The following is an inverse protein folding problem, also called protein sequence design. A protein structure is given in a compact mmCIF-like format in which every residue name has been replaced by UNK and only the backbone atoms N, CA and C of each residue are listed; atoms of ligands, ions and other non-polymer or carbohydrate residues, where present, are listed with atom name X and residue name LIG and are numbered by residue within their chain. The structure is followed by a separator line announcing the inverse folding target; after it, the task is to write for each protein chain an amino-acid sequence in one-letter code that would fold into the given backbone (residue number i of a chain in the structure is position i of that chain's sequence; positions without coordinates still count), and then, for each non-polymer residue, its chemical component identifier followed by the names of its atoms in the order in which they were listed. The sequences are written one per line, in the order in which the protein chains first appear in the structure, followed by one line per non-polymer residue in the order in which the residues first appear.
data_IF_479966412787
#
_entry.id   IF_479966412787
#
_cell.length_a   1.000
_cell.length_b   1.000
_cell.length_c   1.000
_cell.angle_alpha   90.00
_cell.angle_beta   90.00
_cell.angle_gamma   90.00
#
_symmetry.space_group_name_H-M   'P 1'
#
loop_
_entity.id
_entity.type
_entity.pdbx_description
1 polymer ?
#
# COMPACT_ATOMS: atom_id res chain seq x y z
N UNK A 1 13.90 10.48 -11.93
CA UNK A 1 12.22 11.65 -12.47
C UNK A 1 13.57 12.62 -13.44
N UNK A 2 13.36 13.09 -14.67
CA UNK A 2 13.47 14.17 -15.39
C UNK A 2 12.26 15.09 -15.40
N UNK A 3 12.77 16.57 -15.16
CA UNK A 3 12.00 17.72 -14.60
C UNK A 3 12.10 18.49 -15.94
N UNK A 4 10.86 18.35 -16.76
CA UNK A 4 10.89 19.40 -17.60
C UNK A 4 10.31 20.82 -17.21
N UNK A 5 11.00 21.90 -17.64
CA UNK A 5 10.35 22.88 -18.18
C UNK A 5 9.59 23.87 -19.48
N UNK A 6 8.41 24.34 -19.21
CA UNK A 6 7.73 25.50 -20.45
C UNK A 6 8.38 25.97 -20.46
N UNK A 7 8.55 25.98 -21.68
CA UNK A 7 9.33 27.22 -22.74
C UNK A 7 8.21 28.59 -22.72
N UNK A 8 7.24 28.10 -22.30
CA UNK A 8 6.01 29.07 -22.89
C UNK A 8 5.75 30.21 -21.60
N UNK A 9 5.83 31.44 -21.52
CA UNK A 9 5.77 32.22 -20.77
C UNK A 9 4.58 32.27 -19.97
N UNK A 10 3.33 31.90 -20.86
CA UNK A 10 1.76 32.18 -20.08
C UNK A 10 1.54 30.75 -19.59
N UNK A 11 2.36 30.24 -19.94
CA UNK A 11 1.81 28.34 -19.07
C UNK A 11 2.12 28.27 -17.99
N UNK A 12 0.43 27.96 -17.35
CA UNK A 12 0.41 27.58 -15.69
C UNK A 12 1.07 26.86 -15.13
N UNK A 13 1.67 25.10 -16.26
CA UNK A 13 2.33 24.34 -15.49
C UNK A 13 3.65 24.61 -15.85
N UNK A 14 4.28 25.05 -15.44
CA UNK A 14 5.78 25.71 -15.26
C UNK A 14 6.21 24.50 -15.40
N UNK A 15 6.82 23.85 -14.30
CA UNK A 15 7.46 22.30 -14.40
C UNK A 15 6.70 21.17 -14.65
N UNK A 16 7.09 20.25 -15.38
CA UNK A 16 6.26 18.83 -15.60
C UNK A 16 7.51 17.87 -15.61
N UNK A 17 7.08 16.44 -15.27
CA UNK A 17 7.61 15.38 -14.77
C UNK A 17 7.47 14.35 -15.49
N UNK A 18 8.12 13.55 -16.70
CA UNK A 18 7.37 12.93 -16.84
C UNK A 18 7.21 11.29 -16.45
N UNK A 19 5.80 11.10 -16.69
CA UNK A 19 5.10 10.11 -16.14
C UNK A 19 4.94 8.71 -16.55
N UNK A 20 5.82 7.85 -16.54
CA UNK A 20 6.32 6.48 -16.67
C UNK A 20 5.17 5.80 -16.31
N UNK A 21 4.05 5.05 -17.52
CA UNK A 21 2.64 4.25 -16.48
C UNK A 21 3.21 3.44 -15.89
N UNK A 22 2.56 2.82 -14.43
CA UNK A 22 3.09 1.74 -13.73
C UNK A 22 4.24 1.59 -13.57
N UNK A 23 4.99 3.25 -13.13
CA UNK A 23 6.06 3.15 -12.47
C UNK A 23 6.12 4.73 -12.08
N UNK A 24 5.58 5.73 -11.97
CA UNK A 24 5.57 7.06 -11.62
C UNK A 24 4.19 7.72 -11.69
N UNK A 25 3.29 8.05 -10.08
CA UNK A 25 2.31 8.87 -10.27
C UNK A 25 2.64 10.09 -10.04
N UNK A 26 2.05 11.49 -9.80
CA UNK A 26 2.33 12.26 -9.84
C UNK A 26 2.07 12.86 -8.23
N UNK A 27 2.79 13.24 -7.27
CA UNK A 27 3.36 13.66 -5.94
C UNK A 27 3.61 11.99 -5.30
N UNK A 28 3.92 11.12 -6.16
CA UNK A 28 4.32 9.68 -5.34
C UNK A 28 5.36 10.11 -4.50
N UNK A 29 6.03 9.51 -3.68
CA UNK A 29 7.33 10.01 -2.83
C UNK A 29 7.55 8.57 -2.96
N UNK A 30 7.28 7.12 -3.28
CA UNK A 30 7.68 5.74 -3.56
C UNK A 30 7.28 5.14 -4.68
N UNK A 31 8.01 4.02 -5.37
CA UNK A 31 7.89 3.12 -6.18
C UNK A 31 7.15 2.37 -5.85
N UNK A 32 6.31 2.48 -6.96
CA UNK A 32 5.14 1.02 -6.93
C UNK A 32 5.84 -0.34 -6.61
N UNK A 33 6.71 -0.40 -6.80
CA UNK A 33 8.24 -1.67 -6.11
C UNK A 33 8.02 -2.01 -4.46
N UNK A 34 8.37 -0.45 -4.03
CA UNK A 34 8.51 -0.21 -2.34
C UNK A 34 6.93 -0.09 -1.64
N UNK A 35 5.93 0.50 -2.57
CA UNK A 35 4.92 0.20 -1.74
C UNK A 35 4.71 -1.09 -1.91
N UNK A 36 4.54 -2.05 -2.54
CA UNK A 36 4.00 -3.77 -2.86
C UNK A 36 5.01 -4.22 -1.43
N UNK A 37 5.95 -3.89 -1.38
CA UNK A 37 7.16 -4.57 -0.59
C UNK A 37 6.57 -4.20 1.15
N UNK A 38 6.42 -2.41 1.04
CA UNK A 38 5.96 -2.45 2.51
C UNK A 38 4.38 -2.96 2.73
N UNK A 39 3.79 -3.20 1.65
CA UNK A 39 2.53 -3.80 2.01
C UNK A 39 2.25 -5.44 2.14
N UNK A 40 3.32 -5.98 1.72
CA UNK A 40 3.48 -6.96 2.49
C UNK A 40 4.42 -7.15 4.24
N UNK A 41 4.91 -6.12 3.88
CA UNK A 41 5.59 -6.09 5.70
C UNK A 41 4.33 -6.00 6.18
N UNK A 42 3.83 -4.68 6.10
CA UNK A 42 2.58 -4.53 6.62
C UNK A 42 1.31 -5.67 7.08
N UNK A 43 1.11 -6.66 5.79
CA UNK A 43 0.46 -7.27 6.26
C UNK A 43 0.47 -8.66 6.77
N UNK A 44 2.43 -8.96 6.83
CA UNK A 44 2.37 -9.87 8.22
C UNK A 44 3.02 -9.63 9.47
N UNK A 45 3.37 -8.36 9.18
CA UNK A 45 3.72 -8.19 11.08
C UNK A 45 2.94 -7.05 11.58
N UNK A 46 2.21 -6.33 10.66
CA UNK A 46 1.49 -5.28 10.86
C UNK A 46 2.26 -3.87 11.74
N UNK A 47 1.40 -2.61 11.77
CA UNK A 47 2.38 -1.83 12.56
C UNK A 47 3.11 -1.36 12.81
N UNK A 48 4.02 -1.65 14.12
CA UNK A 48 5.29 -1.01 14.78
C UNK A 48 6.54 -2.24 14.54
N UNK A 49 5.99 -3.62 14.35
CA UNK A 49 6.80 -4.70 14.30
C UNK A 49 7.17 -4.36 12.65
N UNK A 50 6.38 -3.65 11.80
CA UNK A 50 7.04 -3.76 10.34
C UNK A 50 7.64 -2.70 9.93
N UNK A 51 7.51 -1.85 11.05
CA UNK A 51 8.31 -0.44 10.92
C UNK A 51 9.65 -0.90 11.09
N UNK A 52 9.79 -1.86 12.26
CA UNK A 52 11.13 -1.81 12.99
C UNK A 52 11.91 -2.85 11.57
N UNK A 53 11.04 -4.07 11.43
CA UNK A 53 11.99 -4.22 10.13
C UNK A 53 12.21 -3.36 9.23
N UNK A 54 11.19 -2.93 8.76
CA UNK A 54 11.77 -1.90 7.70
C UNK A 54 12.84 -1.22 7.78
N UNK A 55 13.28 -0.28 9.22
CA UNK A 55 14.09 0.37 9.46
C UNK A 55 15.54 -0.36 9.61
N UNK A 56 15.25 -1.74 9.72
CA UNK A 56 16.47 -3.11 9.97
C UNK A 56 16.90 -3.28 8.37
N UNK A 57 15.87 -3.02 7.17
CA UNK A 57 16.33 -3.21 5.67
C UNK A 57 16.52 -1.85 5.28
N UNK A 58 16.71 -0.71 6.40
CA UNK A 58 17.28 0.48 5.37
C UNK A 58 16.23 1.29 5.09
N UNK A 59 15.09 1.04 5.29
CA UNK A 59 13.36 1.51 4.91
C UNK A 59 13.00 2.45 6.16
N UNK A 60 12.73 4.10 5.78
CA UNK A 60 12.20 4.81 6.68
C UNK A 60 10.87 4.96 6.73
N UNK A 61 10.12 3.74 7.58
CA UNK A 61 8.91 4.28 7.14
C UNK A 61 8.13 3.83 8.57
N UNK A 62 6.90 5.01 8.83
CA UNK A 62 6.29 4.96 10.34
C UNK A 62 5.71 3.96 10.09
N UNK A 63 5.08 3.27 11.35
CA UNK A 63 3.18 2.66 11.55
C UNK A 63 2.79 2.85 10.79
N UNK A 64 1.97 3.81 11.38
CA UNK A 64 1.12 4.84 10.21
C UNK A 64 0.93 4.25 8.53
N UNK A 65 2.07 4.74 8.18
CA UNK A 65 2.09 4.45 6.85
C UNK A 65 1.91 3.15 6.24
N UNK A 66 2.08 2.14 7.26
CA UNK A 66 2.14 0.73 6.81
C UNK A 66 0.43 0.37 6.76
N UNK A 67 0.28 0.86 8.30
CA UNK A 67 -1.36 0.63 8.21
C UNK A 67 -2.72 1.13 7.30
N UNK A 68 -1.60 2.53 6.62
CA UNK A 68 -2.59 2.99 5.72
C UNK A 68 -2.71 2.49 4.67
N UNK A 69 -1.17 1.69 4.12
CA UNK A 69 -1.46 0.93 2.88
C UNK A 69 -1.71 -0.24 3.12
N UNK A 70 -1.90 -1.45 4.12
CA UNK A 70 -2.77 -2.22 4.52
C UNK A 70 -4.25 -2.09 3.98
N UNK A 71 -4.68 -1.04 5.01
CA UNK A 71 -5.99 -0.57 4.76
C UNK A 71 -6.66 -0.37 3.19
N UNK A 72 -5.94 0.07 2.43
CA UNK A 72 -6.04 0.63 0.93
C UNK A 72 -6.03 -0.57 0.17
N UNK A 73 -5.74 -1.66 0.65
CA UNK A 73 -5.86 -3.01 -0.55
C UNK A 73 -7.27 -2.83 -0.50
N UNK A 74 -7.78 -3.27 -1.76
CA UNK A 74 -9.59 -3.77 -2.20
C UNK A 74 -9.86 -5.37 -1.00
N UNK A 75 -10.67 -5.14 -0.38
CA UNK A 75 -11.47 -6.27 0.36
C UNK A 75 -11.36 -7.37 -0.44
N UNK A 76 -11.28 -9.31 -0.09
CA UNK A 76 -11.35 -9.81 -0.99
C UNK A 76 -13.32 -9.89 -1.36
N UNK A 77 -13.13 -10.39 -2.64
CA UNK A 77 -13.92 -11.24 -2.94
C UNK A 77 -14.80 -11.83 -2.42
N UNK A 78 -15.82 -11.44 -1.33
CA UNK A 78 -16.54 -12.74 -0.41
C UNK A 78 -17.54 -13.36 -1.24
N UNK A 79 -17.73 -14.53 -1.59
CA UNK A 79 -19.05 -15.39 -2.04
C UNK A 79 -20.02 -15.26 -1.25
N UNK A 80 -21.39 -15.90 -1.61
CA UNK A 80 -22.26 -16.27 -0.76
C UNK A 80 -22.09 -17.46 0.75
N UNK A 81 -22.07 -16.95 1.28
CA UNK A 81 -21.49 -17.83 2.82
C UNK A 81 -22.89 -18.37 3.52
N UNK A 82 -22.70 -19.60 3.36
CA UNK A 82 -23.74 -20.87 4.15
C UNK A 82 -23.27 -20.99 5.16
N UNK A 83 -22.03 -21.02 5.56
CA UNK A 83 -22.02 -21.21 6.81
C UNK A 83 -21.05 -20.24 7.73
N UNK A 84 -21.26 -19.35 8.55
CA UNK A 84 -20.69 -17.91 9.32
C UNK A 84 -19.92 -19.31 10.43
N UNK A 85 -18.36 -19.86 10.46
CA UNK A 85 -17.75 -19.77 11.68
C UNK A 85 -17.53 -19.20 12.03
N UNK A 86 -17.90 -18.38 13.76
CA UNK A 86 -18.12 -17.51 14.46
C UNK A 86 -17.15 -18.29 15.79
N UNK A 87 -15.62 -17.62 15.29
CA UNK A 87 -14.47 -17.90 16.62
C UNK A 87 -14.72 -17.14 17.57
N UNK A 88 -15.41 -17.28 19.05
CA UNK A 88 -15.29 -16.37 20.31
C UNK A 88 -13.53 -16.48 20.68
N UNK A 89 -12.66 -15.69 20.12
CA UNK A 89 -11.66 -15.14 20.14
C UNK A 89 -12.03 -13.68 20.27
N UNK A 90 -11.43 -12.81 21.10
CA UNK A 90 -11.68 -11.44 21.45
C UNK A 90 -11.13 -10.39 20.34
N UNK A 91 -10.32 -11.34 19.41
CA UNK A 91 -9.54 -10.77 17.68
C UNK A 91 -10.29 -11.32 16.48
N UNK A 92 -11.62 -12.20 16.56
CA UNK A 92 -12.07 -12.75 15.53
C UNK A 92 -12.27 -12.35 14.28
N UNK A 93 -10.80 -13.03 13.73
CA UNK A 93 -11.24 -13.06 12.21
C UNK A 93 -12.14 -14.14 11.54
N UNK A 94 -13.04 -13.75 10.90
CA UNK A 94 -14.25 -15.00 10.11
C UNK A 94 -12.88 -15.77 9.27
N UNK A 95 -12.53 -17.44 9.13
CA UNK A 95 -12.17 -17.85 8.74
C UNK A 95 -12.69 -18.42 7.82
N UNK A 96 -13.29 -18.34 6.42
CA UNK A 96 -14.16 -18.80 5.31
C UNK A 96 -13.20 -19.94 4.87
N UNK A 97 -14.04 -21.36 5.49
CA UNK A 97 -13.55 -22.67 4.74
C UNK A 97 -14.54 -22.53 3.59
N UNK A 98 -14.23 -22.78 2.56
CA UNK A 98 -14.88 -23.82 1.39
C UNK A 98 -14.59 -25.28 1.36
N UNK A 99 -15.55 -26.08 1.58
CA UNK A 99 -15.44 -27.33 1.34
C UNK A 99 -15.81 -27.38 -0.04
N UNK A 100 -14.77 -28.96 -1.20
CA UNK A 100 -15.16 -29.27 -2.27
C UNK A 100 -16.51 -30.34 -1.66
#
# INVERSE_FOLDING_TARGET
MRRFRCENTACTAVTFAEQIVGLTTPHSRQTPLLRGLLTRIGLALAGRAGARLASAVGITVGKDMLLRLVRALPEPEVGEVEVLGVDTSPSARAVTTARC
#
